data_IF_578334862117
#
_entry.id   IF_578334862117
#
_cell.length_a   1.000
_cell.length_b   1.000
_cell.length_c   1.000
_cell.angle_alpha   90.00
_cell.angle_beta   90.00
_cell.angle_gamma   90.00
#
_symmetry.space_group_name_H-M   'P 1'
#
loop_
_entity.id
_entity.type
_entity.pdbx_description
1 polymer ?
#
# COMPACT_ATOMS: atom_id res chain seq x y z
N UNK A 1 -5.22 -21.94 22.39
CA UNK A 1 -5.45 -21.90 20.89
C UNK A 1 -4.07 -21.47 20.44
N UNK A 2 -2.97 -21.81 19.65
CA UNK A 2 -1.80 -21.39 19.92
C UNK A 2 -1.82 -20.47 18.32
N UNK A 3 -1.55 -18.67 18.90
CA UNK A 3 -1.17 -18.34 18.12
C UNK A 3 0.03 -18.66 17.50
N UNK A 4 0.03 -19.02 16.04
CA UNK A 4 1.29 -19.30 15.48
C UNK A 4 1.68 -18.18 15.14
N UNK A 5 2.52 -17.70 15.87
CA UNK A 5 3.63 -16.31 15.62
C UNK A 5 3.90 -16.27 14.08
N UNK A 6 3.37 -14.93 13.88
CA UNK A 6 3.82 -14.52 12.08
C UNK A 6 5.34 -14.66 11.47
N UNK A 7 5.61 -15.66 10.90
CA UNK A 7 7.04 -15.96 10.64
C UNK A 7 7.16 -14.36 9.33
N UNK A 8 8.44 -14.03 9.59
CA UNK A 8 9.33 -13.39 9.14
C UNK A 8 10.68 -14.13 7.98
N UNK A 9 10.38 -13.69 6.80
CA UNK A 9 11.28 -14.16 5.99
C UNK A 9 12.02 -12.78 5.67
N UNK A 10 13.29 -12.51 5.07
CA UNK A 10 14.04 -11.42 4.86
C UNK A 10 14.80 -11.82 3.40
N UNK A 11 14.94 -10.60 2.69
CA UNK A 11 15.63 -11.00 1.28
C UNK A 11 16.26 -9.75 1.35
N UNK A 12 17.85 -9.33 1.16
CA UNK A 12 18.62 -8.68 0.60
C UNK A 12 18.13 -8.23 -0.84
N UNK A 13 17.67 -6.98 -1.35
CA UNK A 13 17.40 -6.32 -2.37
C UNK A 13 17.69 -4.79 -2.83
N UNK A 14 17.93 -4.64 -3.87
CA UNK A 14 17.74 -3.15 -4.00
C UNK A 14 18.96 -2.28 -3.00
N UNK A 15 19.72 -2.64 -2.58
CA UNK A 15 20.33 -2.24 -1.24
C UNK A 15 19.48 -1.50 -0.19
N UNK A 16 18.85 -2.70 0.18
CA UNK A 16 18.03 -3.26 1.91
C UNK A 16 17.94 -4.47 2.37
N UNK A 17 17.61 -4.94 2.97
CA UNK A 17 16.69 -6.07 3.99
C UNK A 17 15.37 -5.89 3.70
N UNK A 18 14.86 -6.54 3.09
CA UNK A 18 13.45 -6.62 2.54
C UNK A 18 12.60 -7.82 4.39
N UNK A 19 11.96 -7.42 4.63
CA UNK A 19 10.94 -8.11 5.33
C UNK A 19 9.52 -8.46 4.99
N UNK A 20 9.01 -9.94 4.78
CA UNK A 20 8.00 -10.18 4.20
C UNK A 20 7.55 -11.18 5.22
N UNK A 21 6.08 -11.59 5.55
CA UNK A 21 5.79 -12.77 5.51
C UNK A 21 4.66 -13.62 4.49
N UNK A 22 4.77 -15.07 4.00
CA UNK A 22 4.25 -15.51 3.10
C UNK A 22 3.47 -16.63 4.04
N UNK A 23 1.45 -16.82 3.61
CA UNK A 23 0.89 -17.51 3.64
C UNK A 23 0.33 -17.95 2.99
N UNK A 24 0.25 -19.24 3.37
CA UNK A 24 -0.92 -20.32 2.29
C UNK A 24 0.21 -20.84 0.71
N UNK A 25 -0.73 -21.60 0.21
CA UNK A 25 0.05 -22.46 -1.28
C UNK A 25 -0.63 -21.34 -2.58
N UNK A 26 -2.04 -21.29 -2.66
CA UNK A 26 -2.71 -21.16 -4.00
C UNK A 26 -2.30 -19.82 -4.96
N UNK A 27 -2.82 -19.29 -5.24
CA UNK A 27 -3.06 -18.23 -6.46
C UNK A 27 -2.05 -16.77 -5.69
N UNK A 28 -0.93 -15.81 -6.19
CA UNK A 28 -0.19 -15.44 -5.59
C UNK A 28 -1.33 -13.83 -5.35
N UNK A 29 -1.59 -13.45 -4.04
CA UNK A 29 -1.93 -12.06 -3.42
C UNK A 29 -0.78 -11.36 -2.73
N UNK A 30 -0.93 -10.19 -3.62
CA UNK A 30 0.07 -9.28 -3.29
C UNK A 30 -0.70 -8.75 -2.18
N UNK A 31 -0.65 -8.14 -0.66
CA UNK A 31 -0.93 -6.91 0.15
C UNK A 31 0.56 -6.40 0.69
N UNK A 32 -0.19 -4.74 -0.13
CA UNK A 32 0.60 -3.92 0.22
C UNK A 32 0.19 -2.61 1.06
N UNK A 33 1.02 -2.60 2.13
CA UNK A 33 0.46 -1.85 3.09
C UNK A 33 0.46 -0.15 3.04
N UNK A 34 -0.35 1.05 3.84
CA UNK A 34 -0.35 2.14 4.08
C UNK A 34 1.24 2.66 4.65
N UNK A 35 1.59 4.19 4.71
CA UNK A 35 2.09 4.82 5.15
C UNK A 35 2.28 4.85 6.31
N UNK A 36 3.15 4.68 7.41
CA UNK A 36 3.06 4.49 8.75
C UNK A 36 2.65 2.96 9.18
N UNK A 37 2.53 2.41 7.81
CA UNK A 37 1.93 0.51 8.67
C UNK A 37 3.14 -0.36 8.53
N UNK A 38 2.49 -1.38 8.41
CA UNK A 38 3.30 -2.34 8.29
C UNK A 38 2.81 -3.75 7.34
N UNK A 39 3.34 -4.89 7.40
CA UNK A 39 2.69 -5.93 6.86
C UNK A 39 1.75 -6.78 7.54
N UNK A 40 1.96 -6.33 9.39
CA UNK A 40 1.17 -6.77 10.67
C UNK A 40 -0.13 -6.43 10.56
N UNK A 41 -0.27 -5.20 10.12
CA UNK A 41 -1.33 -4.34 9.88
C UNK A 41 -3.06 -4.76 9.13
N UNK A 42 -2.89 -5.89 8.00
CA UNK A 42 -3.64 -6.65 7.38
C UNK A 42 -5.11 -7.74 8.25
N UNK A 43 -4.21 -7.73 9.20
CA UNK A 43 -5.24 -8.97 10.25
C UNK A 43 -6.27 -7.78 10.75
N UNK A 44 -6.16 -6.46 10.42
CA UNK A 44 -7.67 -5.38 11.38
C UNK A 44 -8.45 -5.26 10.10
N UNK A 45 -7.79 -6.06 8.93
CA UNK A 45 -9.08 -5.75 7.72
C UNK A 45 -9.14 -6.88 7.19
N UNK A 46 -8.43 -7.92 6.92
CA UNK A 46 -8.71 -9.33 6.20
C UNK A 46 -8.79 -10.21 7.04
N UNK A 47 -9.18 -11.35 7.17
CA UNK A 47 -9.23 -12.59 8.12
C UNK A 47 -7.88 -13.70 6.86
N UNK A 48 -7.03 -13.59 7.43
CA UNK A 48 -5.21 -13.43 6.60
C UNK A 48 -5.45 -15.39 6.40
N UNK A 49 -6.22 -16.05 7.57
CA UNK A 49 -6.02 -17.67 7.53
C UNK A 49 -7.23 -18.02 6.65
N UNK A 50 -8.26 -17.56 6.58
CA UNK A 50 -8.92 -18.03 5.84
C UNK A 50 -8.88 -17.47 4.29
N UNK A 51 -8.65 -16.47 3.82
CA UNK A 51 -7.56 -16.12 2.60
C UNK A 51 -6.28 -16.85 2.53
N UNK A 52 -5.34 -17.66 2.97
CA UNK A 52 -4.41 -18.23 3.19
C UNK A 52 -4.61 -20.07 2.72
N UNK A 53 -6.48 -20.04 2.80
CA UNK A 53 -6.93 -21.18 2.05
C UNK A 53 -6.64 -21.27 0.63
N UNK A 54 -7.07 -19.97 0.07
CA UNK A 54 -6.89 -19.96 -1.58
C UNK A 54 -5.74 -19.09 -1.67
N UNK A 55 -5.20 -18.51 -1.49
CA UNK A 55 -4.46 -17.50 -1.67
C UNK A 55 -2.94 -17.89 -1.29
N UNK A 56 -1.45 -17.87 -1.60
CA UNK A 56 -0.47 -17.38 -1.76
C UNK A 56 -0.34 -16.16 -0.91
N UNK A 57 -0.57 -15.83 -0.23
CA UNK A 57 -0.28 -14.03 0.84
C UNK A 57 0.76 -13.99 0.78
N UNK A 58 1.25 -12.78 -0.17
CA UNK A 58 2.43 -12.47 -0.23
C UNK A 58 2.64 -10.60 0.69
N UNK A 59 3.12 -10.39 1.54
CA UNK A 59 3.16 -9.12 2.57
C UNK A 59 4.40 -8.64 2.72
N UNK A 60 4.75 -7.89 2.50
CA UNK A 60 6.20 -7.38 2.32
C UNK A 60 5.93 -6.32 2.97
N UNK A 61 7.47 -5.49 4.49
CA UNK A 61 7.47 -4.36 4.90
C UNK A 61 7.74 -3.69 3.84
N UNK A 62 7.06 -2.43 3.69
CA UNK A 62 8.18 -1.52 2.37
C UNK A 62 9.50 -1.11 3.33
N UNK A 63 10.26 -0.48 2.31
CA UNK A 63 11.57 -0.07 2.72
C UNK A 63 10.88 0.84 3.76
N UNK A 64 12.13 0.77 4.75
CA UNK A 64 12.14 1.61 5.84
C UNK A 64 11.03 1.78 6.97
N UNK A 65 9.89 0.55 6.79
CA UNK A 65 8.70 0.09 7.42
C UNK A 65 9.09 -1.19 8.16
N UNK A 66 8.40 -1.65 9.09
CA UNK A 66 8.11 -2.58 9.88
C UNK A 66 9.30 -3.15 10.31
N UNK A 67 9.58 -4.33 9.53
CA UNK A 67 10.88 -4.51 9.81
C UNK A 67 12.33 -4.74 8.87
N UNK A 68 12.06 -3.89 7.76
CA UNK A 68 12.68 -3.85 6.62
C UNK A 68 13.34 -2.69 6.89
N UNK A 69 14.77 -2.57 5.98
CA UNK A 69 15.16 -1.28 6.22
C UNK A 69 16.03 -0.67 5.24
N UNK A 70 16.44 0.88 5.68
CA UNK A 70 16.37 1.38 4.33
C UNK A 70 17.90 2.53 4.48
N UNK A 71 19.16 1.67 4.73
CA UNK A 71 20.09 2.44 5.06
C UNK A 71 20.32 3.53 4.04
N UNK A 72 19.91 3.88 3.29
CA UNK A 72 20.79 4.81 1.97
C UNK A 72 19.19 6.06 2.45
N UNK A 73 18.84 5.91 3.26
CA UNK A 73 18.18 6.64 3.55
C UNK A 73 16.44 7.76 2.79
N UNK A 74 16.70 6.85 1.02
CA UNK A 74 16.41 7.07 -0.19
C UNK A 74 15.03 6.64 -0.18
N UNK A 75 13.83 7.33 -0.61
CA UNK A 75 12.58 6.92 -0.80
C UNK A 75 11.16 7.49 -1.41
N UNK A 76 11.10 6.53 -2.40
CA UNK A 76 9.86 7.05 -3.30
C UNK A 76 9.17 6.02 -3.61
N UNK A 77 7.79 6.11 -4.13
CA UNK A 77 6.97 5.20 -4.53
C UNK A 77 7.37 4.55 -5.82
N UNK A 78 7.83 5.34 -6.37
CA UNK A 78 8.62 4.12 -7.60
C UNK A 78 9.78 3.28 -6.97
N UNK A 79 10.87 3.38 -5.79
CA UNK A 79 11.80 2.74 -5.41
C UNK A 79 10.67 1.44 -4.65
N UNK A 80 9.32 1.56 -4.15
CA UNK A 80 8.94 0.88 -3.23
C UNK A 80 8.12 -0.43 -4.56
N UNK A 81 7.69 0.11 -5.58
CA UNK A 81 7.52 -0.57 -6.18
C UNK A 81 8.80 -1.66 -7.41
N UNK A 82 9.63 -1.30 -7.63
CA UNK A 82 10.90 -2.00 -7.58
C UNK A 82 11.31 -2.59 -6.89
N UNK A 83 11.65 -2.77 -5.42
CA UNK A 83 11.36 -3.18 -4.58
C UNK A 83 10.49 -4.83 -4.42
N UNK A 84 9.42 -4.16 -4.57
CA UNK A 84 8.13 -5.17 -4.74
C UNK A 84 8.45 -6.29 -5.85
N UNK A 85 8.86 -5.28 -7.22
CA UNK A 85 8.93 -6.63 -8.22
C UNK A 85 9.84 -7.29 -8.34
N UNK A 86 11.21 -7.15 -7.27
CA UNK A 86 12.35 -7.69 -6.97
C UNK A 86 11.87 -8.96 -6.21
N UNK A 87 11.16 -8.89 -5.18
CA UNK A 87 11.24 -9.52 -4.35
C UNK A 87 9.51 -10.26 -4.70
N UNK A 88 9.19 -10.04 -5.92
CA UNK A 88 8.02 -11.19 -6.50
C UNK A 88 9.01 -12.26 -7.27
N UNK A 89 10.02 -11.66 -8.26
CA UNK A 89 11.25 -12.30 -9.08
C UNK A 89 11.66 -13.18 -7.80
N UNK A 90 11.97 -12.61 -7.12
CA UNK A 90 12.90 -13.69 -5.77
C UNK A 90 11.83 -14.82 -5.18
N UNK A 91 10.55 -14.25 -5.11
CA UNK A 91 9.96 -15.94 -5.02
C UNK A 91 8.82 -16.78 -6.34
N UNK A 92 9.95 -15.97 -7.05
CA UNK A 92 9.28 -17.17 -8.57
C UNK A 92 7.51 -16.90 -9.02
N UNK A 93 7.38 -15.41 -8.54
CA UNK A 93 6.18 -14.98 -8.86
C UNK A 93 6.55 -14.59 -10.06
N UNK A 94 5.76 -14.46 -11.42
CA UNK A 94 5.33 -13.52 -12.51
C UNK A 94 4.35 -12.98 -12.81
N UNK A 95 2.78 -13.47 -12.18
CA UNK A 95 1.88 -12.88 -12.13
C UNK A 95 1.25 -13.46 -11.08
N UNK A 96 0.35 -11.73 -10.20
CA UNK A 96 -0.01 -12.00 -8.89
C UNK A 96 -1.36 -11.18 -9.14
N UNK A 97 -2.14 -11.14 -8.06
CA UNK A 97 -3.05 -9.83 -8.08
C UNK A 97 -3.05 -9.25 -6.65
N UNK A 98 -3.50 -7.82 -6.64
CA UNK A 98 -3.05 -7.23 -5.42
C UNK A 98 -4.10 -6.22 -4.75
N UNK A 99 -3.74 -6.50 -3.48
CA UNK A 99 -4.45 -5.18 -2.81
C UNK A 99 -3.08 -3.75 -2.08
N UNK A 100 -3.49 -2.66 -2.32
CA UNK A 100 -2.73 -1.83 -1.79
C UNK A 100 -3.62 -0.64 -1.30
N UNK A 101 -2.97 -0.43 -0.19
CA UNK A 101 -3.61 0.75 0.73
C UNK A 101 -2.58 2.14 0.84
N UNK A 102 -3.35 3.20 0.26
CA UNK A 102 -2.84 4.49 0.07
C UNK A 102 -1.32 4.51 -0.36
N UNK A 103 -0.26 4.52 0.34
CA UNK A 103 1.39 3.95 -0.25
C UNK A 103 1.39 2.54 -1.03
N UNK A 104 0.70 1.45 -0.80
CA UNK A 104 0.35 0.19 -1.30
C UNK A 104 0.31 0.58 -2.61
N UNK A 105 -1.13 1.48 -2.32
CA UNK A 105 -1.70 1.29 -4.15
C UNK A 105 -0.94 2.04 -4.70
N UNK A 106 -0.12 3.30 -4.57
CA UNK A 106 1.01 4.53 -4.89
C UNK A 106 1.93 3.21 -5.87
N UNK A 107 2.09 2.37 -4.96
CA UNK A 107 3.37 1.20 -5.21
C UNK A 107 2.70 0.71 -6.51
N UNK A 108 1.51 0.01 -6.62
CA UNK A 108 0.84 -0.54 -7.30
C UNK A 108 1.14 -0.03 -8.71
N UNK A 109 0.56 1.85 -8.94
CA UNK A 109 0.72 2.63 -9.75
C UNK A 109 1.16 2.37 -10.76
N UNK A 110 2.75 2.48 -9.69
CA UNK A 110 4.32 2.34 -10.66
C UNK A 110 4.97 1.02 -11.04
N UNK A 111 4.14 0.06 -10.06
CA UNK A 111 4.63 -1.14 -10.65
C UNK A 111 3.78 -1.63 -11.76
N UNK A 112 2.47 -1.75 -12.03
CA UNK A 112 1.42 -1.97 -13.55
C UNK A 112 1.58 -0.81 -14.61
N UNK A 113 2.20 0.48 -14.51
CA UNK A 113 2.95 1.24 -15.51
C UNK A 113 3.90 1.03 -16.03
N UNK A 114 5.10 0.63 -15.30
CA UNK A 114 6.16 -0.33 -15.54
C UNK A 114 6.65 -1.70 -16.14
N UNK A 115 5.69 -2.81 -15.17
CA UNK A 115 5.19 -3.72 -15.46
C UNK A 115 4.03 -4.25 -16.17
N UNK A 116 3.23 -4.15 -16.67
CA UNK A 116 1.57 -4.20 -16.99
C UNK A 116 1.04 -5.97 -16.55
N UNK A 117 2.08 -6.44 -17.12
CA UNK A 117 1.85 -8.15 -16.65
C UNK A 117 1.61 -8.68 -15.59
N UNK A 118 2.65 -8.12 -14.59
CA UNK A 118 2.83 -8.59 -13.53
C UNK A 118 1.60 -8.90 -12.94
N UNK A 119 0.78 -8.06 -12.57
CA UNK A 119 -0.71 -7.75 -12.21
C UNK A 119 -1.81 -7.77 -12.89
N UNK A 120 -2.65 -9.08 -12.15
CA UNK A 120 -3.68 -9.56 -13.27
C UNK A 120 -4.91 -8.65 -12.95
N UNK A 121 -4.89 -8.42 -11.48
CA UNK A 121 -6.40 -7.77 -10.30
C UNK A 121 -5.66 -6.74 -9.67
N UNK A 122 -6.44 -5.48 -9.43
CA UNK A 122 -5.72 -5.39 -7.98
C UNK A 122 -7.01 -3.88 -7.33
N UNK A 123 -6.77 -4.17 -6.22
CA UNK A 123 -7.63 -2.98 -5.62
C UNK A 123 -6.57 -2.03 -5.08
N UNK A 124 -6.99 -0.48 -5.10
CA UNK A 124 -6.56 0.55 -4.77
C UNK A 124 -7.23 1.33 -3.60
N UNK A 125 -6.89 1.49 -2.74
CA UNK A 125 -7.62 2.15 -1.64
C UNK A 125 -6.78 3.24 -0.98
N UNK A 126 -7.61 4.77 -1.09
CA UNK A 126 -7.02 5.74 -0.90
C UNK A 126 -6.08 5.93 -1.74
N UNK A 127 -5.39 5.84 -3.15
CA UNK A 127 -4.53 5.88 -3.83
C UNK A 127 -4.57 6.81 -5.05
N UNK A 128 -4.35 7.90 -4.93
CA UNK A 128 -4.36 9.31 -6.06
C UNK A 128 -3.60 9.10 -7.02
N UNK A 129 -3.29 9.39 -8.26
CA UNK A 129 -2.81 9.18 -9.12
C UNK A 129 -1.61 10.95 -9.21
N UNK A 130 -2.35 11.75 -8.25
CA UNK A 130 -1.12 12.83 -7.87
C UNK A 130 -1.42 13.25 -6.27
N UNK A 131 -0.60 13.93 -5.61
CA UNK A 131 -0.46 14.79 -4.48
C UNK A 131 -1.06 16.21 -4.62
N UNK A 132 -2.86 16.35 -4.03
CA UNK A 132 -2.84 17.81 -4.73
C UNK A 132 -1.93 18.78 -3.42
N UNK A 133 -2.75 19.65 -3.21
CA UNK A 133 -2.19 20.94 -2.43
C UNK A 133 -2.40 21.13 -1.18
N UNK A 134 -3.70 20.04 -0.64
CA UNK A 134 -4.22 19.85 0.35
C UNK A 134 -3.53 18.47 0.93
N UNK A 135 -2.93 17.83 0.35
CA UNK A 135 -2.85 16.56 0.42
C UNK A 135 -1.28 17.14 1.11
N UNK A 136 -0.69 17.77 0.36
CA UNK A 136 1.00 18.56 0.36
C UNK A 136 1.36 19.39 1.41
N UNK A 137 -0.17 19.70 1.77
CA UNK A 137 0.14 20.53 3.64
C UNK A 137 -0.27 20.05 4.15
N UNK A 138 -1.38 18.93 4.38
CA UNK A 138 -0.72 18.02 5.86
C UNK A 138 0.13 17.44 5.73
N UNK A 139 0.97 16.78 4.66
CA UNK A 139 2.08 15.73 4.58
C UNK A 139 3.67 16.94 5.13
N UNK A 140 3.46 18.19 4.53
CA UNK A 140 4.75 19.35 5.26
C UNK A 140 4.14 19.76 6.50
N UNK A 141 3.21 19.43 7.03
CA UNK A 141 3.12 19.39 9.18
C UNK A 141 3.25 18.44 9.29
N UNK A 142 3.31 17.50 8.56
CA UNK A 142 3.90 16.49 9.41
C UNK A 142 5.80 16.46 10.52
N UNK A 143 5.56 15.71 11.84
CA UNK A 143 6.82 16.70 12.22
C UNK A 143 6.75 15.42 13.38
N UNK A 144 8.25 14.75 13.99
CA UNK A 144 8.21 14.38 15.17
C UNK A 144 8.42 15.11 16.65
N UNK A 145 8.21 16.34 16.11
CA UNK A 145 8.46 17.11 17.06
C UNK A 145 6.70 17.45 17.86
N UNK A 146 6.73 17.45 19.49
CA UNK A 146 5.01 17.49 19.91
C UNK A 146 4.28 15.92 19.78
N UNK A 147 4.69 14.85 19.30
CA UNK A 147 4.30 13.44 19.19
C UNK A 147 3.69 13.32 20.59
N UNK A 148 2.64 12.87 20.68
CA UNK A 148 2.12 11.97 22.10
C UNK A 148 3.14 10.60 22.41
N UNK A 149 3.04 10.07 23.76
CA UNK A 149 3.38 8.93 23.73
C UNK A 149 2.74 7.54 23.22
N UNK A 150 1.29 8.25 22.48
CA UNK A 150 0.62 6.94 22.45
C UNK A 150 0.89 6.63 21.45
N UNK A 151 1.23 8.28 20.06
CA UNK A 151 1.95 7.92 18.96
C UNK A 151 3.23 7.16 18.61
N UNK A 152 4.16 7.29 19.47
CA UNK A 152 5.24 7.01 19.55
C UNK A 152 5.27 5.33 19.97
N UNK A 153 4.06 5.29 21.02
CA UNK A 153 3.75 3.00 21.17
C UNK A 153 3.30 2.80 19.92
N UNK A 154 2.44 3.12 18.89
CA UNK A 154 2.00 2.74 18.04
C UNK A 154 2.83 2.42 17.00
N UNK A 155 3.59 3.52 16.64
CA UNK A 155 4.86 3.30 15.98
C UNK A 155 5.75 2.09 16.15
N UNK A 156 6.19 2.36 17.26
CA UNK A 156 7.32 1.58 17.85
C UNK A 156 6.22 0.47 17.86
N UNK A 157 4.98 -0.16 18.00
CA UNK A 157 4.65 -1.18 17.91
C UNK A 157 4.59 -2.34 16.54
N UNK A 158 4.88 -1.18 15.63
CA UNK A 158 5.03 -1.37 14.19
C UNK A 158 6.14 -1.45 13.37
N UNK A 159 7.24 -0.97 14.02
CA UNK A 159 8.49 -0.26 13.23
C UNK A 159 9.42 -1.11 14.35
N UNK A 160 10.06 -2.05 14.06
CA UNK A 160 11.21 -3.20 14.53
C UNK A 160 13.12 -2.62 14.53
N UNK A 161 13.17 -1.24 13.69
CA UNK A 161 14.54 -0.88 13.82
C UNK A 161 14.52 0.07 14.65
N UNK A 162 13.71 0.53 15.69
CA UNK A 162 13.92 1.54 16.83
C UNK A 162 13.41 2.90 16.14
N UNK A 163 13.61 3.80 16.97
CA UNK A 163 12.90 5.17 16.94
C UNK A 163 13.97 6.38 15.97
N UNK A 164 14.99 5.98 15.35
CA UNK A 164 15.33 6.47 14.58
C UNK A 164 15.24 6.10 12.66
N UNK A 165 14.24 4.68 12.92
CA UNK A 165 13.65 4.50 11.67
C UNK A 165 12.17 5.22 11.75
N UNK A 166 11.18 4.92 13.36
CA UNK A 166 10.35 6.44 13.32
C UNK A 166 10.65 7.62 12.83
N UNK A 167 11.46 8.18 13.02
CA UNK A 167 11.71 9.47 13.06
C UNK A 167 12.43 9.75 11.11
N UNK A 168 12.67 8.63 10.83
CA UNK A 168 12.75 8.84 9.35
C UNK A 168 11.85 8.49 8.50
N UNK A 169 10.95 8.19 8.84
CA UNK A 169 9.57 7.75 8.12
C UNK A 169 8.86 9.10 8.40
N UNK A 170 8.91 10.03 10.06
CA UNK A 170 7.84 11.30 9.63
C UNK A 170 8.73 12.71 8.52
N UNK A 171 9.93 12.22 8.28
CA UNK A 171 10.85 13.14 7.64
C UNK A 171 10.20 12.89 5.94
N UNK A 172 10.26 11.81 6.03
CA UNK A 172 9.81 11.12 4.15
C UNK A 172 8.55 11.54 4.05
N UNK A 173 7.31 11.49 5.02
CA UNK A 173 6.24 11.91 5.04
C UNK A 173 6.28 13.63 4.81
N UNK A 174 6.93 14.05 5.15
CA UNK A 174 7.08 15.99 5.19
C UNK A 174 7.51 15.77 3.68
N UNK A 175 8.96 15.06 3.38
CA UNK A 175 9.14 15.55 2.20
C UNK A 175 8.13 15.29 0.82
N UNK A 176 7.25 14.43 1.24
CA UNK A 176 6.01 14.16 -0.06
C UNK A 176 5.49 15.83 -0.29
N UNK A 177 5.74 16.74 0.49
CA UNK A 177 4.67 17.96 0.12
C UNK A 177 5.66 18.78 -0.86
N UNK A 178 6.86 18.76 -1.05
CA UNK A 178 7.98 19.08 -2.31
C UNK A 178 8.47 17.44 -3.73
N UNK A 179 7.49 16.87 -3.12
CA UNK A 179 8.21 15.51 -4.37
C UNK A 179 6.99 15.59 -5.30
N UNK A 180 7.37 16.41 -6.38
CA UNK A 180 6.43 16.34 -7.57
C UNK A 180 6.34 15.57 -8.79
N UNK A 181 7.41 15.06 -8.86
CA UNK A 181 8.07 13.66 -9.92
C UNK A 181 7.64 12.20 -9.96
N UNK A 182 7.15 11.96 -8.54
CA UNK A 182 7.11 10.31 -8.26
C UNK A 182 5.69 10.12 -8.09
N UNK A 183 5.02 11.25 -7.89
CA UNK A 183 3.55 11.13 -8.23
C UNK A 183 2.79 12.16 -9.21
N UNK A 184 2.95 11.09 -10.07
CA UNK A 184 2.18 12.19 -11.31
C UNK A 184 1.62 11.45 -12.01
N UNK A 185 0.72 10.57 -11.97
CA UNK A 185 0.26 9.82 -13.16
C UNK A 185 -0.50 10.66 -14.45
N UNK A 186 -0.44 10.97 -15.50
CA UNK A 186 -1.32 11.21 -16.53
C UNK A 186 -2.32 10.43 -16.95
N UNK A 187 -3.49 10.98 -17.37
CA UNK A 187 -4.37 10.05 -17.94
C UNK A 187 -3.70 9.17 -19.19
N UNK A 188 -3.01 9.34 -20.03
CA UNK A 188 -2.60 8.46 -20.76
C UNK A 188 -1.40 7.61 -20.35
N UNK A 189 -0.35 7.89 -19.05
CA UNK A 189 0.30 6.96 -18.20
C UNK A 189 -1.01 5.61 -17.49
N UNK A 190 -2.32 6.41 -16.89
CA UNK A 190 -2.49 5.58 -16.56
C UNK A 190 -3.37 4.34 -17.69
N UNK A 191 -3.80 4.94 -18.89
CA UNK A 191 -4.69 4.12 -19.77
C UNK A 191 -3.77 2.97 -20.55
N UNK A 192 -2.24 2.81 -19.88
CA UNK A 192 -1.36 1.73 -19.84
C UNK A 192 -1.48 0.54 -19.05
N UNK A 193 -2.70 0.61 -18.02
CA UNK A 193 -2.63 -0.05 -17.03
C UNK A 193 -3.60 -0.84 -17.82
N UNK A 194 -2.96 -1.96 -17.81
CA UNK A 194 -3.84 -3.65 -18.34
C UNK A 194 -4.82 -4.18 -17.10
N UNK A 195 -3.79 -4.18 -15.69
CA UNK A 195 -4.70 -5.03 -14.79
C UNK A 195 -6.29 -4.76 -14.38
N UNK A 196 -7.28 -5.61 -14.30
CA UNK A 196 -8.82 -4.98 -13.53
C UNK A 196 -8.12 -4.44 -12.44
N UNK A 197 -8.88 -3.15 -11.97
CA UNK A 197 -8.86 -2.22 -10.95
C UNK A 197 -10.08 -2.17 -10.57
N UNK A 198 -10.01 -2.27 -9.06
CA UNK A 198 -11.23 -1.26 -8.41
C UNK A 198 -10.18 -0.43 -7.43
N UNK A 199 -11.03 0.62 -7.54
CA UNK A 199 -10.49 1.91 -7.10
C UNK A 199 -11.28 2.46 -6.00
N UNK A 200 -10.82 2.39 -4.69
CA UNK A 200 -11.64 2.42 -3.34
C UNK A 200 -11.59 3.87 -2.50
N UNK A 201 -12.53 4.79 -2.12
CA UNK A 201 -11.90 5.74 -1.68
C UNK A 201 -13.29 6.22 -0.36
N UNK A 202 -12.96 6.82 0.34
CA UNK A 202 -13.84 7.72 1.01
C UNK A 202 -14.43 8.83 0.53
N UNK A 203 -15.31 9.89 0.45
CA UNK A 203 -15.89 11.20 -0.24
C UNK A 203 -15.39 12.13 0.69
N UNK A 204 -15.01 11.60 2.16
CA UNK A 204 -14.60 12.50 3.30
C UNK A 204 -12.76 12.44 3.53
N UNK A 205 -12.61 11.94 2.58
CA UNK A 205 -10.44 11.50 2.48
C UNK A 205 -10.35 13.32 2.52
N UNK A 206 -9.81 13.50 3.64
CA UNK A 206 -9.13 14.90 3.80
C UNK A 206 -7.88 14.97 2.85
N UNK A 207 -6.84 13.88 2.70
CA UNK A 207 -5.75 14.29 2.08
C UNK A 207 -6.39 14.35 0.10
N UNK A 208 -7.15 13.70 0.35
CA UNK A 208 -7.68 13.17 -1.10
C UNK A 208 -9.12 13.35 -1.74
N UNK A 209 -9.12 14.90 -2.49
CA UNK A 209 -10.50 15.12 -3.00
C UNK A 209 -10.85 13.97 -4.18
N UNK A 210 -12.27 13.37 -4.08
CA UNK A 210 -13.21 12.37 -5.04
C UNK A 210 -12.80 12.96 -6.13
N UNK A 211 -12.57 13.65 -6.64
CA UNK A 211 -12.14 14.05 -8.12
C UNK A 211 -11.08 13.21 -9.27
N UNK A 212 -10.26 13.40 -8.05
CA UNK A 212 -8.95 12.43 -8.22
C UNK A 212 -9.19 11.13 -8.62
N UNK A 213 -9.99 10.25 -8.03
CA UNK A 213 -10.41 9.21 -7.90
C UNK A 213 -10.88 8.67 -9.08
N UNK A 214 -12.12 9.84 -9.45
CA UNK A 214 -12.77 9.87 -10.87
C UNK A 214 -12.29 9.62 -11.78
N UNK A 215 -11.11 10.68 -11.67
CA UNK A 215 -10.26 10.72 -13.01
C UNK A 215 -9.16 9.97 -13.10
N UNK A 216 -9.34 9.30 -11.85
CA UNK A 216 -8.32 7.65 -11.89
C UNK A 216 -9.17 7.02 -12.99
N UNK A 217 -10.28 6.59 -12.71
CA UNK A 217 -11.37 5.65 -12.64
C UNK A 217 -11.67 5.70 -14.46
N UNK A 218 -11.78 6.75 -15.12
CA UNK A 218 -12.29 7.25 -16.30
C UNK A 218 -10.76 7.05 -16.97
N UNK A 219 -9.48 7.26 -16.21
CA UNK A 219 -8.44 6.86 -17.19
C UNK A 219 -8.09 5.53 -17.40
N UNK A 220 -8.15 4.51 -16.44
CA UNK A 220 -7.68 3.47 -16.38
C UNK A 220 -8.81 2.16 -17.24
N UNK A 221 -8.75 1.77 -18.31
CA UNK A 221 -9.24 1.15 -19.13
C UNK A 221 -10.28 0.13 -18.30
N UNK A 222 -9.91 -0.81 -17.21
CA UNK A 222 -10.68 -2.18 -16.86
C UNK A 222 -10.92 -1.56 -15.36
N UNK A 223 -11.42 -0.54 -15.27
CA UNK A 223 -11.56 0.35 -13.64
C UNK A 223 -12.70 0.22 -13.21
N UNK A 224 -13.25 -0.22 -12.02
CA UNK A 224 -14.34 0.08 -11.36
C UNK A 224 -14.20 1.00 -10.01
N UNK A 225 -14.87 1.89 -9.57
CA UNK A 225 -15.14 3.04 -8.47
C UNK A 225 -15.98 2.42 -6.88
N UNK A 226 -15.42 2.48 -5.92
CA UNK A 226 -15.82 2.45 -5.35
C UNK A 226 -16.06 3.60 -4.41
N UNK A 227 -17.26 4.35 -4.04
CA UNK A 227 -17.43 5.67 -2.90
C UNK A 227 -17.68 4.77 -1.59
N UNK A 228 -17.26 4.93 -0.51
CA UNK A 228 -17.42 5.02 0.96
C UNK A 228 -18.13 6.11 1.47
N UNK A 229 -19.49 5.89 1.41
CA UNK A 229 -20.31 7.44 2.13
C UNK A 229 -20.03 7.65 3.08
N UNK A 230 -19.53 9.36 3.72
CA UNK A 230 -19.17 9.38 4.89
C UNK A 230 -17.67 8.82 5.25
N UNK A 231 -16.68 8.58 4.48
CA UNK A 231 -15.29 7.83 4.82
C UNK A 231 -14.48 8.72 4.66
N UNK A 232 -13.18 8.78 5.32
CA UNK A 232 -12.08 9.15 5.50
C UNK A 232 -11.22 8.79 4.96
N UNK A 233 -9.80 8.42 4.70
CA UNK A 233 -8.77 8.07 4.63
C UNK A 233 -8.73 6.35 4.54
N UNK A 234 -9.28 5.89 6.18
CA UNK A 234 -9.18 4.66 6.37
C UNK A 234 -10.41 4.33 6.93
N UNK A 235 -11.58 4.50 5.40
CA UNK A 235 -12.89 4.10 5.30
C UNK A 235 -12.91 2.66 5.26
N UNK A 236 -11.92 2.21 5.17
CA UNK A 236 -11.95 0.61 4.84
C UNK A 236 -12.36 -0.16 6.26
N UNK A 237 -11.26 0.09 7.24
CA UNK A 237 -11.52 -0.19 8.41
C UNK A 237 -12.56 0.13 9.25
N UNK A 238 -13.35 0.80 8.77
CA UNK A 238 -14.29 0.88 10.09
C UNK A 238 -15.92 0.13 9.90
N UNK A 239 -16.85 0.50 9.45
CA UNK A 239 -18.36 0.22 9.13
C UNK A 239 -18.46 -0.33 7.32
N UNK A 240 -17.98 0.48 7.10
CA UNK A 240 -17.68 -0.26 5.76
C UNK A 240 -16.97 -1.26 5.59
N UNK A 241 -15.86 -2.00 6.74
CA UNK A 241 -14.96 -2.63 6.38
C UNK A 241 -16.07 -4.28 6.02
N UNK A 242 -17.37 -5.14 6.39
CA UNK A 242 -17.54 -5.98 5.85
C UNK A 242 -17.82 -6.01 4.15
N UNK A 243 -18.83 -4.56 3.67
CA UNK A 243 -19.01 -4.53 2.51
C UNK A 243 -17.80 -4.25 1.27
N UNK A 244 -16.43 -3.73 1.92
CA UNK A 244 -15.35 -3.71 1.10
C UNK A 244 -14.81 -4.99 0.86
N UNK A 245 -14.31 -5.86 2.01
CA UNK A 245 -14.09 -7.29 1.98
C UNK A 245 -14.60 -8.05 0.81
N UNK A 246 -16.34 -7.98 1.33
CA UNK A 246 -16.75 -8.83 -0.03
C UNK A 246 -16.21 -8.21 -1.04
N UNK A 247 -16.93 -7.20 -1.04
CA UNK A 247 -16.80 -6.54 -2.76
C UNK A 247 -15.64 -6.86 -3.48
N UNK A 248 -14.28 -6.00 -2.75
CA UNK A 248 -13.16 -6.41 -3.02
C UNK A 248 -12.44 -8.41 -3.23
N UNK A 249 -12.74 -8.62 -2.66
CA UNK A 249 -12.52 -10.05 -2.87
C UNK A 249 -13.38 -10.76 -3.95
N UNK A 250 -14.53 -10.45 -3.98
CA UNK A 250 -15.42 -11.15 -5.39
C UNK A 250 -15.09 -10.40 -6.81
N UNK A 251 -14.44 -9.05 -6.82
CA UNK A 251 -13.68 -8.79 -7.82
C UNK A 251 -12.14 -8.86 -8.01
N UNK A 252 -11.46 -9.57 -7.05
CA UNK A 252 -10.39 -10.33 -7.49
C UNK A 252 -10.48 -11.61 -7.69
N UNK A 253 -11.62 -12.04 -7.86
CA UNK A 253 -11.94 -13.66 -8.24
C UNK A 253 -12.29 -13.18 -9.54
N UNK A 254 -12.36 -12.22 -10.02
CA UNK A 254 -12.96 -12.15 -11.80
C UNK A 254 -14.84 -12.36 -11.57
#
# INVERSE_FOLDING_TARGET
>A
MNSSGARYETVALNGIEMAYQVRGEGEPLLLLHGFFGSSGDWVHLLNLDELARRYRLIMPDARGHGRSTNPGGAFTHRQCAQDTRALLAHLGIDRARAIGLSLGGNTLLHLTTAAPALVQAMVLIGAPSYFPAQARAIMGAVTDEGRSEDDWREMRARHAQGDEQIRALWRIARGFASSHDDMSFTPPLLATITARTLIVTGDRDALYPLEIFVEQYRAIPSAALMVIPDGGHDAVFRQARPDFVRTALAFLRG
#
